data_IF_497043108943
#
_entry.id   IF_497043108943
#
_cell.length_a   1.000
_cell.length_b   1.000
_cell.length_c   1.000
_cell.angle_alpha   90.00
_cell.angle_beta   90.00
_cell.angle_gamma   90.00
#
_symmetry.space_group_name_H-M   'P 1'
#
loop_
_entity.id
_entity.type
_entity.pdbx_description
1 polymer ?
#
# COMPACT_ATOMS: atom_id res chain seq x y z
N UNK A 1 -2.31 12.31 8.12
CA UNK A 1 -1.12 12.02 7.25
C UNK A 1 -1.64 11.59 5.90
N UNK A 2 -0.68 11.92 4.83
CA UNK A 2 -1.49 12.04 3.31
C UNK A 2 -1.56 10.40 2.92
N UNK A 3 -3.10 10.07 2.08
CA UNK A 3 -2.49 8.73 1.53
C UNK A 3 -1.43 8.38 0.98
N UNK A 4 -1.12 9.17 0.05
CA UNK A 4 0.28 9.22 -0.84
C UNK A 4 1.47 8.20 0.28
N UNK A 5 1.35 9.48 1.02
CA UNK A 5 2.70 9.11 2.22
C UNK A 5 2.45 8.17 3.06
N UNK A 6 1.39 7.51 3.34
CA UNK A 6 1.01 6.27 3.50
C UNK A 6 1.09 5.02 2.81
N UNK A 7 0.41 5.37 1.94
CA UNK A 7 1.22 4.24 0.70
C UNK A 7 3.07 3.87 -0.02
N UNK A 8 3.42 4.95 0.09
CA UNK A 8 4.89 5.31 -0.15
C UNK A 8 5.82 4.42 1.11
N UNK A 9 5.17 4.55 2.24
CA UNK A 9 5.62 3.89 3.45
C UNK A 9 5.40 2.44 3.34
N UNK A 10 4.03 2.08 3.14
CA UNK A 10 3.83 0.79 2.90
C UNK A 10 5.03 -0.24 1.93
N UNK A 11 5.21 0.78 0.73
CA UNK A 11 5.92 0.20 0.00
C UNK A 11 7.23 -0.05 0.49
N UNK A 12 7.96 1.23 0.88
CA UNK A 12 9.54 1.16 1.69
C UNK A 12 9.67 -0.19 2.61
N UNK A 13 8.26 -0.31 3.39
CA UNK A 13 8.54 -0.97 4.46
C UNK A 13 8.25 -2.83 3.99
N UNK A 14 8.22 -2.55 2.75
CA UNK A 14 8.07 -3.83 2.09
C UNK A 14 9.21 -4.01 0.75
N UNK A 15 10.48 -2.91 0.95
CA UNK A 15 10.99 -2.87 0.19
C UNK A 15 11.68 -4.76 -0.51
N UNK A 16 12.29 -4.96 0.71
CA UNK A 16 13.25 -6.54 0.83
C UNK A 16 12.31 -7.88 0.59
N UNK A 17 11.34 -7.21 0.38
CA UNK A 17 10.25 -8.55 -0.28
C UNK A 17 10.35 -8.25 -1.86
N UNK A 18 10.31 -6.84 -2.21
CA UNK A 18 9.69 -6.47 -3.73
C UNK A 18 11.34 -6.41 -4.67
N UNK A 19 11.95 -6.04 -4.13
CA UNK A 19 13.48 -5.40 -4.64
C UNK A 19 14.27 -6.29 -4.13
N UNK A 20 15.09 -7.29 -4.71
CA UNK A 20 16.26 -8.01 -4.28
C UNK A 20 17.32 -7.36 -4.70
N UNK A 21 18.40 -7.30 -4.05
CA UNK A 21 19.50 -6.21 -3.30
C UNK A 21 20.53 -6.65 -4.83
N UNK A 22 20.24 -7.54 -5.42
CA UNK A 22 21.42 -7.85 -6.63
C UNK A 22 20.53 -7.10 -7.82
N UNK A 23 18.70 -6.77 -8.02
CA UNK A 23 18.28 -6.54 -8.99
C UNK A 23 19.11 -4.54 -9.85
N UNK A 24 18.73 -4.65 -10.77
CA UNK A 24 19.17 -3.31 -11.54
C UNK A 24 18.41 -2.09 -10.46
N UNK A 25 18.86 -0.78 -11.07
CA UNK A 25 17.93 0.17 -10.18
C UNK A 25 17.01 0.34 -10.78
N UNK A 26 15.80 0.24 -9.65
CA UNK A 26 14.14 0.13 -10.24
C UNK A 26 13.59 1.46 -9.03
N UNK A 27 12.37 1.05 -9.19
CA UNK A 27 11.46 2.09 -8.72
C UNK A 27 10.22 1.13 -8.65
N UNK A 28 9.53 1.45 -7.80
CA UNK A 28 8.39 1.09 -7.49
C UNK A 28 7.18 1.84 -7.39
N UNK A 29 6.12 1.83 -8.30
CA UNK A 29 4.98 2.82 -9.11
C UNK A 29 3.78 1.97 -8.16
N UNK A 30 3.10 2.70 -8.08
CA UNK A 30 1.29 2.81 -7.51
C UNK A 30 1.11 3.71 -8.62
N UNK A 31 -0.45 2.95 -8.53
CA UNK A 31 -1.43 3.37 -10.02
C UNK A 31 -3.03 3.10 -9.25
N UNK A 32 -3.58 4.10 -9.09
CA UNK A 32 -4.75 3.68 -8.57
C UNK A 32 -5.77 4.92 -9.25
N UNK A 33 -7.05 4.54 -9.40
CA UNK A 33 -8.22 5.69 -9.63
C UNK A 33 -8.57 6.54 -9.05
N UNK A 34 -8.01 7.71 -9.51
CA UNK A 34 -8.44 8.92 -8.23
C UNK A 34 -9.65 9.87 -8.67
N UNK A 35 -10.65 9.64 -8.30
CA UNK A 35 -12.36 9.91 -8.25
C UNK A 35 -12.43 10.64 -7.22
N UNK A 36 -12.31 12.62 -7.29
CA UNK A 36 -12.44 13.29 -5.51
C UNK A 36 -13.89 12.38 -5.48
N UNK A 37 -13.95 12.62 -3.81
CA UNK A 37 -15.31 12.41 -3.52
C UNK A 37 -15.27 10.88 -2.66
N UNK A 38 -14.81 10.18 -3.80
CA UNK A 38 -14.82 8.16 -3.63
C UNK A 38 -13.69 8.15 -3.20
N UNK A 39 -14.03 6.58 -2.14
CA UNK A 39 -12.61 6.26 -2.15
C UNK A 39 -12.05 5.07 -2.80
N UNK A 40 -10.80 4.76 -3.01
CA UNK A 40 -10.65 4.18 -3.76
C UNK A 40 -10.85 2.35 -3.72
N UNK A 41 -11.37 2.19 -5.40
CA UNK A 41 -11.83 0.92 -5.76
C UNK A 41 -10.91 -0.47 -5.64
N UNK A 42 -9.30 0.40 -6.38
CA UNK A 42 -8.31 -0.47 -6.93
C UNK A 42 -7.50 0.39 -6.51
N UNK A 43 -6.11 -0.87 -6.62
CA UNK A 43 -4.93 -0.21 -7.38
C UNK A 43 -4.01 -1.24 -7.46
N UNK A 44 -2.97 -0.84 -8.60
CA UNK A 44 -1.61 -1.42 -8.94
C UNK A 44 -0.23 -1.03 -8.36
N UNK A 45 0.51 -2.60 -7.87
CA UNK A 45 2.12 -2.14 -7.99
C UNK A 45 2.66 -3.17 -9.34
N UNK A 46 3.69 -1.70 -9.33
CA UNK A 46 4.34 -2.06 -10.30
C UNK A 46 5.73 -2.07 -9.65
N UNK A 47 6.93 -2.54 -10.13
CA UNK A 47 8.57 -2.52 -10.51
C UNK A 47 8.63 -1.85 -11.83
N UNK A 48 9.31 -0.67 -11.93
CA UNK A 48 9.97 -0.18 -13.17
C UNK A 48 11.21 0.21 -13.26
N UNK A 49 11.89 -1.17 -14.20
CA UNK A 49 13.35 -0.90 -14.09
C UNK A 49 13.73 0.17 -15.02
N UNK A 50 14.89 0.23 -15.09
CA UNK A 50 15.62 1.29 -16.01
C UNK A 50 15.77 0.90 -17.41
N UNK A 51 15.85 -0.14 -17.76
CA UNK A 51 15.52 -0.73 -18.96
C UNK A 51 14.24 -0.36 -19.50
N UNK A 52 13.39 0.03 -18.70
CA UNK A 52 11.62 0.90 -19.07
C UNK A 52 10.61 -0.60 -19.15
N UNK A 53 11.40 -1.40 -18.41
CA UNK A 53 10.27 -2.25 -18.15
C UNK A 53 9.62 -2.36 -17.06
N UNK A 54 8.05 -2.69 -17.00
CA UNK A 54 7.48 -2.85 -15.83
C UNK A 54 6.73 -4.22 -15.86
N UNK A 55 6.77 -4.41 -14.28
CA UNK A 55 6.62 -6.10 -14.03
C UNK A 55 5.53 -5.48 -13.03
N UNK A 56 4.81 -6.45 -13.28
CA UNK A 56 2.96 -5.99 -12.08
C UNK A 56 3.64 -6.88 -11.07
N UNK A 57 3.53 -6.09 -9.55
CA UNK A 57 3.87 -7.02 -8.82
C UNK A 57 2.29 -7.46 -7.81
N UNK A 58 1.76 -6.51 -7.84
CA UNK A 58 0.03 -6.89 -7.34
C UNK A 58 -0.76 -5.73 -7.98
N UNK A 59 -2.13 -6.63 -7.79
CA UNK A 59 -3.34 -5.50 -7.69
C UNK A 59 -4.08 -6.16 -6.51
N UNK A 60 -4.67 -4.80 -6.07
CA UNK A 60 -5.63 -4.90 -4.88
C UNK A 60 -6.92 -4.08 -5.59
N UNK A 61 -8.06 -5.07 -4.87
CA UNK A 61 -9.19 -4.77 -4.97
C UNK A 61 -10.07 -4.66 -3.81
N UNK A 62 -11.29 -3.62 -3.48
CA UNK A 62 -12.22 -3.29 -2.14
C UNK A 62 -13.13 -4.01 -2.94
N UNK A 63 -13.33 -4.29 -3.98
CA UNK A 63 -14.92 -4.91 -4.77
C UNK A 63 -14.91 -6.39 -4.55
N UNK A 64 -13.81 -6.91 -4.13
CA UNK A 64 -13.97 -8.07 -3.42
C UNK A 64 -14.29 -8.15 -2.18
N UNK A 65 -14.99 -9.13 -2.09
CA UNK A 65 -16.49 -9.70 -1.02
C UNK A 65 -15.60 -9.31 0.32
N UNK A 66 -15.91 -8.77 1.66
CA UNK A 66 -15.39 -8.48 2.85
C UNK A 66 -14.45 -9.44 3.42
N UNK A 67 -15.22 -11.25 2.90
CA UNK A 67 -14.85 -12.12 3.46
C UNK A 67 -13.83 -12.65 3.33
N UNK A 68 -12.89 -12.32 2.09
CA UNK A 68 -11.58 -13.04 2.07
C UNK A 68 -10.34 -12.13 1.76
N UNK A 69 -9.42 -12.07 2.34
CA UNK A 69 -7.92 -10.95 2.17
C UNK A 69 -7.42 -11.92 0.61
N UNK A 70 -7.49 -13.25 0.34
CA UNK A 70 -6.60 -13.68 -1.02
C UNK A 70 -7.75 -13.22 -1.91
N UNK A 71 -8.84 -12.53 -1.91
CA UNK A 71 -9.50 -12.26 -2.96
C UNK A 71 -8.91 -10.58 -3.57
N UNK A 72 -8.85 -9.98 -2.36
CA UNK A 72 -8.71 -8.56 -2.26
C UNK A 72 -7.28 -8.33 -3.20
N UNK A 73 -6.15 -9.04 -2.60
CA UNK A 73 -4.57 -9.21 -3.52
C UNK A 73 -4.47 -10.56 -4.15
N UNK A 74 -4.22 -9.87 -5.66
CA UNK A 74 -3.70 -10.51 -6.33
C UNK A 74 -2.22 -10.53 -6.93
N UNK A 75 -1.32 -11.40 -6.19
CA UNK A 75 -0.10 -11.21 -6.65
C UNK A 75 0.42 -11.43 -8.05
N UNK A 76 1.15 -11.35 -8.72
CA UNK A 76 1.94 -11.76 -10.32
C UNK A 76 3.20 -11.85 -10.28
N UNK A 77 3.68 -12.49 -11.23
CA UNK A 77 5.07 -12.40 -11.30
C UNK A 77 6.00 -13.44 -10.32
N UNK A 78 5.35 -14.10 -9.47
CA UNK A 78 5.91 -15.37 -7.98
C UNK A 78 6.25 -13.94 -6.94
N UNK A 79 6.05 -12.45 -6.61
CA UNK A 79 5.72 -11.73 -5.92
C UNK A 79 5.32 -12.45 -5.13
N UNK A 80 5.51 -12.34 -3.58
CA UNK A 80 4.61 -12.17 -2.49
C UNK A 80 5.23 -11.49 -1.40
N UNK A 81 4.74 -10.56 -0.87
CA UNK A 81 4.85 -9.70 0.46
C UNK A 81 3.82 -9.88 1.71
N UNK A 82 3.51 -10.07 2.54
CA UNK A 82 2.75 -10.53 3.75
C UNK A 82 2.96 -8.82 4.26
N UNK A 83 4.12 -8.65 4.39
CA UNK A 83 4.40 -6.64 5.20
C UNK A 83 3.25 -5.96 3.90
N UNK A 84 3.72 -6.35 2.67
CA UNK A 84 2.81 -5.10 1.80
C UNK A 84 1.11 -5.46 2.04
N UNK A 85 0.72 -6.63 1.93
CA UNK A 85 -0.55 -6.83 1.56
C UNK A 85 -0.86 -6.52 3.47
N UNK A 86 -0.88 -6.45 4.58
CA UNK A 86 -1.12 -5.87 5.44
C UNK A 86 -1.20 -4.34 5.90
N UNK A 87 0.16 -4.02 5.50
CA UNK A 87 -0.47 -2.83 5.06
C UNK A 87 -1.26 -1.95 3.96
N UNK A 88 -1.19 -2.12 3.40
CA UNK A 88 -2.15 -1.84 1.78
C UNK A 88 -3.76 -1.90 2.48
N UNK A 89 -3.58 -3.33 3.01
CA UNK A 89 -5.38 -4.26 3.72
C UNK A 89 -5.62 -2.68 4.22
N UNK A 90 -5.04 -2.41 5.77
CA UNK A 90 -5.09 -1.30 6.43
C UNK A 90 -5.62 0.21 5.44
N UNK A 91 -4.23 0.52 5.12
CA UNK A 91 -4.66 1.58 3.93
C UNK A 91 -6.06 1.56 3.04
N UNK A 92 -6.22 0.75 2.81
CA UNK A 92 -7.63 1.13 1.86
C UNK A 92 -8.56 0.42 2.66
N UNK A 93 -8.78 0.33 3.25
CA UNK A 93 -10.02 -0.17 4.68
C UNK A 93 -10.02 1.10 5.32
N UNK A 94 -9.00 2.02 5.58
CA UNK A 94 -8.67 3.01 6.61
C UNK A 94 -8.92 4.64 6.04
N UNK A 95 -8.97 4.25 4.47
CA UNK A 95 -8.66 5.65 3.51
C UNK A 95 -9.49 6.93 4.10
N UNK A 96 -10.85 7.40 5.10
CA UNK A 96 -11.43 7.80 5.72
C UNK A 96 -10.00 8.61 6.71
N UNK A 97 -9.21 7.73 7.00
CA UNK A 97 -8.10 8.56 8.48
C UNK A 97 -6.88 9.06 7.63
N UNK A 98 -7.20 9.32 5.95
CA UNK A 98 -5.96 9.75 5.59
C UNK A 98 -6.34 11.00 5.03
N UNK A 99 -5.85 11.65 4.80
CA UNK A 99 -5.71 13.07 3.90
C UNK A 99 -5.60 13.00 2.39
N UNK A 100 -6.82 13.27 1.52
CA UNK A 100 -6.07 13.05 0.36
C UNK A 100 -6.37 14.48 -0.27
N UNK A 101 -5.06 14.52 -1.13
CA UNK A 101 -4.53 15.74 -2.14
C UNK A 101 -5.88 16.12 -3.34
N UNK A 102 -6.28 17.22 -3.47
CA UNK A 102 -7.10 17.83 -3.94
C UNK A 102 -7.09 17.01 -5.61
N UNK A 103 -8.00 16.49 -5.53
CA UNK A 103 -7.66 15.44 -7.29
C UNK A 103 -7.25 16.74 -8.32
N UNK A 104 -6.42 16.46 -9.22
CA UNK A 104 -6.11 17.11 -10.22
C UNK A 104 -6.92 16.87 -11.16
N UNK A 105 -6.58 17.39 -12.58
CA UNK A 105 -7.65 17.26 -13.63
C UNK A 105 -7.78 15.58 -14.15
N UNK A 106 -6.60 14.87 -13.63
CA UNK A 106 -6.56 13.48 -14.01
C UNK A 106 -7.05 12.69 -12.94
N UNK A 107 -8.31 11.80 -13.38
CA UNK A 107 -8.29 10.82 -12.52
C UNK A 107 -7.88 9.42 -12.31
N UNK A 108 -6.53 10.19 -12.62
CA UNK A 108 -5.38 8.56 -12.21
C UNK A 108 -4.51 9.25 -11.39
N UNK A 109 -4.19 8.70 -10.08
CA UNK A 109 -3.48 9.03 -9.15
C UNK A 109 -2.12 8.02 -9.40
N UNK A 110 -0.95 8.54 -8.86
CA UNK A 110 0.37 7.63 -8.95
C UNK A 110 1.19 8.20 -7.99
N UNK A 111 1.64 7.17 -7.62
CA UNK A 111 2.81 7.30 -6.07
C UNK A 111 4.56 6.52 -6.49
N UNK A 112 5.28 7.00 -6.87
CA UNK A 112 6.80 6.51 -7.34
C UNK A 112 7.53 6.44 -6.62
N UNK A 113 8.20 5.16 -5.81
CA UNK A 113 8.81 5.22 -4.96
C UNK A 113 10.32 4.89 -5.30
N UNK A 114 11.36 6.01 -5.20
CA UNK A 114 12.86 5.21 -5.23
C UNK A 114 13.72 4.23 -4.39
N UNK A 115 14.62 3.81 -4.30
CA UNK A 115 15.37 2.55 -3.68
C UNK A 115 15.06 4.23 -2.13
N UNK A 116 14.95 3.06 -1.24
CA UNK A 116 14.51 3.88 -0.04
C UNK A 116 16.35 4.22 0.54
N UNK A 117 16.41 5.03 1.08
CA UNK A 117 17.52 5.32 2.09
C UNK A 117 17.04 5.36 3.57
N UNK A 118 18.42 5.26 4.23
CA UNK A 118 18.31 4.61 5.81
C UNK A 118 17.33 5.68 6.51
N UNK A 119 17.20 6.90 6.10
CA UNK A 119 16.36 7.82 6.65
C UNK A 119 14.90 7.38 6.27
N UNK A 120 14.30 6.74 5.45
CA UNK A 120 13.45 6.47 4.75
C UNK A 120 12.89 5.16 5.40
N UNK A 121 13.73 4.27 5.73
CA UNK A 121 13.56 2.82 6.40
C UNK A 121 13.35 3.18 7.25
N UNK A 122 13.93 3.96 8.32
CA UNK A 122 13.88 4.29 9.71
C UNK A 122 12.33 5.02 9.73
N UNK A 123 11.59 6.07 9.02
CA UNK A 123 10.62 6.48 9.25
C UNK A 123 9.20 5.41 8.89
N UNK A 124 9.39 4.27 7.89
CA UNK A 124 8.69 3.26 6.99
C UNK A 124 8.57 2.11 8.38
N UNK A 125 9.74 2.37 9.65
CA UNK A 125 9.61 1.54 10.57
C UNK A 125 9.06 1.92 11.60
N UNK A 126 9.36 3.45 11.99
CA UNK A 126 8.90 4.16 12.80
C UNK A 126 6.85 4.22 12.34
N UNK A 127 6.66 4.30 11.40
CA UNK A 127 5.41 3.81 11.34
C UNK A 127 4.38 2.77 11.08
N UNK A 128 5.33 1.80 10.71
CA UNK A 128 5.05 0.42 10.61
C UNK A 128 4.06 0.13 12.24
N UNK A 129 5.63 0.61 13.16
CA UNK A 129 5.24 0.43 14.76
C UNK A 129 4.55 0.90 15.02
N UNK A 130 3.72 2.14 14.91
CA UNK A 130 2.63 3.20 15.50
C UNK A 130 0.93 2.29 14.71
N UNK A 131 1.27 2.08 13.49
CA UNK A 131 0.15 1.19 13.10
C UNK A 131 0.03 -0.35 13.60
N UNK A 132 1.20 -1.59 13.90
CA UNK A 132 0.75 -2.40 14.60
C UNK A 132 0.17 -2.08 15.56
N UNK A 133 0.73 -1.13 16.37
CA UNK A 133 0.00 -0.63 18.08
C UNK A 133 -1.58 -0.26 17.80
N UNK A 134 -1.71 0.03 16.46
CA UNK A 134 -3.33 0.78 16.32
C UNK A 134 -3.80 -0.55 15.56
N UNK A 135 -3.36 -1.43 15.01
CA UNK A 135 -4.28 -2.72 14.53
C UNK A 135 -4.57 -3.73 15.61
N UNK A 136 -3.50 -3.56 16.98
CA UNK A 136 -3.38 -4.65 18.28
C UNK A 136 -4.94 -3.69 19.08
N UNK A 137 -4.85 -2.80 19.08
CA UNK A 137 -5.60 -2.04 20.02
C UNK A 137 -7.24 -2.47 19.65
N UNK A 138 -7.77 -1.85 17.90
CA UNK A 138 -8.77 -2.37 17.14
C UNK A 138 -9.23 -3.56 17.83
N UNK A 139 -8.39 -4.59 17.14
CA UNK A 139 -8.46 -5.71 18.05
C UNK A 139 -8.60 -6.41 19.04
N UNK A 140 -7.92 -5.26 20.30
CA UNK A 140 -8.74 -5.42 21.97
C UNK A 140 -9.93 -5.31 22.01
N UNK A 141 -10.41 -4.42 21.22
CA UNK A 141 -11.92 -3.89 22.05
C UNK A 141 -13.38 -5.03 22.06
N UNK A 142 -13.48 -5.26 23.30
CA UNK A 142 -14.41 -6.54 23.23
C UNK A 142 -15.71 -6.21 22.46
N UNK A 143 -16.33 -6.86 21.83
CA UNK A 143 -17.59 -6.06 21.22
C UNK A 143 -18.06 -6.03 22.49
N UNK A 144 -18.75 -4.85 23.40
CA UNK A 144 -19.96 -4.84 24.59
C UNK A 144 -21.04 -5.35 23.65
N UNK A 145 -21.66 -6.70 24.52
CA UNK A 145 -22.66 -7.11 23.94
C UNK A 145 -23.86 -6.12 24.96
N UNK A 146 -24.49 -5.53 24.14
CA UNK A 146 -25.74 -4.78 24.11
C UNK A 146 -26.91 -5.94 24.84
N UNK A 147 -27.06 -6.41 26.06
CA UNK A 147 -28.31 -6.49 26.52
C UNK A 147 -28.58 -6.01 27.79
#
# INVERSE_FOLDING_TARGET
>A
MEFEKAIALAVVSSWDDLVKTNDELCTVRIEYRDISGTSLEWLKVWIVRQSGHWILVCNYSTKASRSSQDLRFRFANSYQSATLTQNLDFIMQNQLRFTRRAAGSSMKGMVEVAPPNQEDRTNAGTWRKAFTDDLARVRSTPYAKQN
#
